data_IF_405451538812
#
_entry.id   IF_405451538812
#
_cell.length_a   1.000
_cell.length_b   1.000
_cell.length_c   1.000
_cell.angle_alpha   90.00
_cell.angle_beta   90.00
_cell.angle_gamma   90.00
#
_symmetry.space_group_name_H-M   'P 1'
#
loop_
_entity.id
_entity.type
_entity.pdbx_description
1 polymer ?
#
# COMPACT_ATOMS: atom_id res chain seq x y z
N UNK A 1 17.22 7.57 -29.61
CA UNK A 1 17.00 6.80 -28.11
C UNK A 1 17.91 7.65 -27.33
N UNK A 2 17.25 8.15 -26.12
CA UNK A 2 17.81 8.39 -25.17
C UNK A 2 17.73 7.35 -23.97
N UNK A 3 19.18 7.34 -23.61
CA UNK A 3 19.09 6.02 -22.72
C UNK A 3 18.79 6.80 -20.86
N UNK A 4 17.65 6.33 -20.35
CA UNK A 4 17.07 6.69 -19.26
C UNK A 4 17.52 5.73 -17.72
N UNK A 5 17.85 5.69 -16.90
CA UNK A 5 18.53 4.73 -15.83
C UNK A 5 17.77 5.65 -14.70
N UNK A 6 16.36 5.45 -14.04
CA UNK A 6 16.05 5.29 -12.68
C UNK A 6 16.05 4.47 -11.55
N UNK A 7 16.05 4.20 -10.59
CA UNK A 7 15.89 3.45 -9.34
C UNK A 7 14.40 4.18 -8.71
N UNK A 8 13.65 3.80 -8.80
CA UNK A 8 12.83 4.32 -7.86
C UNK A 8 11.63 3.44 -7.29
N UNK A 9 11.99 3.57 -5.65
CA UNK A 9 11.14 2.72 -4.72
C UNK A 9 9.91 3.45 -4.43
N UNK A 10 8.99 3.26 -3.65
CA UNK A 10 7.91 3.50 -3.57
C UNK A 10 7.23 2.67 -1.86
N UNK A 11 6.93 3.27 -1.36
CA UNK A 11 5.98 2.47 -0.05
C UNK A 11 5.07 3.21 -0.01
N UNK A 12 3.74 2.39 -0.18
CA UNK A 12 2.42 3.14 -0.65
C UNK A 12 1.73 2.81 0.28
N UNK A 13 0.71 2.90 1.39
CA UNK A 13 0.40 2.75 2.26
C UNK A 13 -1.22 3.42 2.08
N UNK A 14 -2.63 2.17 2.73
CA UNK A 14 -3.51 2.65 2.21
C UNK A 14 -4.62 1.79 3.41
N UNK A 15 -5.66 2.48 4.09
CA UNK A 15 -6.49 1.32 4.60
C UNK A 15 -7.70 1.21 3.60
N UNK A 16 -8.49 0.27 4.26
CA UNK A 16 -9.55 0.04 3.76
C UNK A 16 -10.86 1.56 4.32
N UNK A 17 -12.11 1.54 3.78
CA UNK A 17 -12.61 2.67 3.81
C UNK A 17 -13.09 2.67 5.57
N UNK A 18 -12.94 3.38 5.87
CA UNK A 18 -13.53 3.60 7.64
C UNK A 18 -12.51 2.74 8.78
N UNK A 19 -11.60 2.01 7.84
CA UNK A 19 -10.83 1.00 8.81
C UNK A 19 -11.76 -0.41 8.88
N UNK A 20 -12.69 -0.67 8.29
CA UNK A 20 -13.21 -2.13 8.54
C UNK A 20 -12.38 -3.22 8.40
N UNK A 21 -12.29 -4.30 9.03
CA UNK A 21 -11.68 -5.55 8.77
C UNK A 21 -12.06 -6.24 8.09
N UNK A 22 -12.07 -6.10 6.29
CA UNK A 22 -12.63 -6.92 5.53
C UNK A 22 -11.58 -7.63 4.92
N UNK A 23 -10.01 -7.61 5.22
CA UNK A 23 -8.88 -8.40 4.61
C UNK A 23 -8.94 -9.48 5.97
N UNK A 24 -9.30 -10.07 6.04
CA UNK A 24 -9.55 -11.57 7.33
C UNK A 24 -8.00 -12.63 6.88
N UNK A 25 -7.83 -12.99 7.51
CA UNK A 25 -6.31 -14.06 7.70
C UNK A 25 -6.74 -14.70 6.42
N UNK A 26 -7.80 -15.68 6.25
CA UNK A 26 -8.15 -16.37 5.18
C UNK A 26 -8.10 -16.05 4.01
N UNK A 27 -7.93 -14.61 3.55
CA UNK A 27 -7.89 -14.14 2.14
C UNK A 27 -6.87 -13.53 2.00
N UNK A 28 -6.26 -12.78 3.42
CA UNK A 28 -5.02 -12.22 3.24
C UNK A 28 -3.84 -12.39 1.89
N UNK A 29 -3.55 -13.46 1.88
CA UNK A 29 -2.48 -13.59 0.80
C UNK A 29 -2.98 -14.08 -0.47
N UNK A 30 -3.99 -14.75 -0.79
CA UNK A 30 -4.65 -14.50 -1.67
C UNK A 30 -4.78 -12.36 -2.68
N UNK A 31 -5.63 -11.87 -1.53
CA UNK A 31 -5.05 -9.96 -1.85
C UNK A 31 -3.69 -9.99 -2.61
N UNK A 32 -2.80 -10.00 -1.31
CA UNK A 32 -1.68 -9.56 -1.73
C UNK A 32 -1.08 -10.24 -3.29
N UNK A 33 -1.03 -11.52 -3.06
CA UNK A 33 -0.62 -11.86 -4.63
C UNK A 33 -1.19 -11.12 -5.61
N UNK A 34 -2.75 -11.10 -5.72
CA UNK A 34 -3.32 -10.49 -6.57
C UNK A 34 -2.90 -8.92 -7.17
N UNK A 35 -2.81 -8.30 -5.68
CA UNK A 35 -2.31 -6.91 -5.95
C UNK A 35 -0.55 -6.80 -6.35
N UNK A 36 0.38 -8.13 -6.18
CA UNK A 36 1.29 -8.38 -6.64
C UNK A 36 1.38 -8.11 -8.12
N UNK A 37 0.34 -9.16 -9.06
CA UNK A 37 0.27 -8.90 -10.62
C UNK A 37 -0.81 -8.12 -10.93
N UNK A 38 -1.47 -6.79 -10.46
CA UNK A 38 -1.71 -5.72 -10.47
C UNK A 38 -0.34 -5.14 -11.28
N UNK A 39 0.35 -4.78 -9.92
CA UNK A 39 1.95 -4.05 -9.88
C UNK A 39 2.33 -4.56 -11.49
N UNK A 40 2.55 -5.67 -11.89
CA UNK A 40 4.37 -6.50 -12.50
C UNK A 40 2.85 -5.78 -14.11
N UNK A 41 1.33 -6.10 -13.94
CA UNK A 41 0.95 -5.86 -15.39
C UNK A 41 0.54 -4.66 -15.59
N UNK A 42 1.27 -3.60 -15.26
CA UNK A 42 1.66 -1.88 -14.96
C UNK A 42 3.38 -1.45 -15.31
N UNK A 43 4.47 -2.58 -15.31
CA UNK A 43 5.53 -2.56 -15.13
C UNK A 43 6.13 -2.23 -13.93
N UNK A 44 5.46 -2.06 -12.79
CA UNK A 44 6.02 -2.27 -11.58
C UNK A 44 6.57 -3.73 -11.10
N UNK A 45 7.43 -3.31 -10.19
CA UNK A 45 8.18 -5.27 -9.62
C UNK A 45 7.14 -4.82 -8.20
N UNK A 46 6.79 -5.68 -7.46
CA UNK A 46 5.91 -5.32 -5.97
C UNK A 46 7.32 -6.50 -5.04
N UNK A 47 8.59 -5.83 -4.57
CA UNK A 47 8.82 -5.92 -4.21
C UNK A 47 8.52 -7.01 -2.70
N UNK A 48 7.29 -6.31 -1.89
CA UNK A 48 6.69 -7.00 -0.93
C UNK A 48 5.28 -6.00 -0.50
N UNK A 49 4.29 -7.15 -0.38
CA UNK A 49 3.18 -6.43 -0.20
C UNK A 49 2.74 -7.68 1.31
N UNK A 50 2.11 -6.66 2.32
CA UNK A 50 1.62 -6.98 3.16
C UNK A 50 0.68 -5.83 3.89
N UNK A 51 0.11 -6.32 5.06
CA UNK A 51 -0.72 -5.85 5.67
C UNK A 51 -1.11 -6.67 7.12
N UNK A 52 -2.63 -6.15 7.05
CA UNK A 52 -3.25 -6.90 8.25
C UNK A 52 -5.16 -6.47 8.05
N UNK A 53 -5.84 -6.84 8.79
CA UNK A 53 -7.33 -6.51 8.14
C UNK A 53 -7.52 -4.98 7.33
N UNK A 54 -7.30 -4.05 7.59
CA UNK A 54 -7.95 -2.73 7.32
C UNK A 54 -7.10 -2.32 6.88
N UNK A 55 -5.43 -2.25 6.62
CA UNK A 55 -4.96 -1.79 5.97
C UNK A 55 -3.46 -2.65 4.83
N UNK A 56 -2.87 -2.07 4.10
CA UNK A 56 -1.84 -2.86 3.50
C UNK A 56 -0.31 -1.63 3.19
N UNK A 57 0.12 -2.18 3.03
CA UNK A 57 1.75 -1.71 2.94
C UNK A 57 2.30 -2.20 1.18
N UNK A 58 2.68 -1.16 0.03
CA UNK A 58 3.16 -1.92 -1.02
C UNK A 58 4.68 -1.21 -1.13
N UNK A 59 5.35 -1.79 -1.29
CA UNK A 59 6.97 -2.14 -1.99
C UNK A 59 6.62 -2.04 -3.40
N UNK A 60 6.86 -1.30 -4.05
CA UNK A 60 7.03 -1.00 -5.52
C UNK A 60 7.88 -0.03 -5.62
N UNK A 61 8.94 -1.63 -6.84
CA UNK A 61 10.00 0.01 -7.91
C UNK A 61 8.46 0.15 -9.23
N UNK A 62 8.75 1.70 -9.85
CA UNK A 62 7.89 1.75 -10.86
C UNK A 62 8.47 2.51 -11.71
N UNK A 63 8.31 2.59 -13.55
CA UNK A 63 9.08 3.27 -13.75
C UNK A 63 8.94 4.88 -14.04
N UNK A 64 9.92 5.53 -14.52
CA UNK A 64 9.53 6.89 -14.43
C UNK A 64 8.35 7.98 -14.77
N UNK A 65 7.31 7.06 -15.78
CA UNK A 65 6.23 7.77 -16.23
C UNK A 65 5.06 7.34 -15.09
N UNK A 66 4.99 6.98 -14.42
CA UNK A 66 4.02 6.46 -13.06
C UNK A 66 4.27 7.46 -12.10
N UNK A 67 3.04 8.37 -11.97
CA UNK A 67 3.65 9.72 -10.76
C UNK A 67 2.63 8.47 -9.65
N UNK A 68 3.33 8.73 -8.69
CA UNK A 68 2.96 8.50 -6.79
C UNK A 68 1.16 8.36 -7.36
N UNK A 69 0.51 8.93 -7.74
CA UNK A 69 -1.11 8.89 -7.62
C UNK A 69 -1.82 8.12 -8.55
N UNK A 70 -1.19 8.01 -9.61
CA UNK A 70 -1.12 6.86 -10.73
C UNK A 70 -1.11 5.48 -9.98
N UNK A 71 -0.07 5.31 -9.06
CA UNK A 71 0.06 3.79 -8.53
C UNK A 71 -0.53 3.66 -8.15
N UNK A 72 -1.08 4.52 -6.73
CA UNK A 72 -2.05 4.30 -5.72
C UNK A 72 -3.33 4.19 -6.60
N UNK A 73 -3.87 4.73 -7.17
CA UNK A 73 -4.89 4.71 -8.40
C UNK A 73 -5.17 3.56 -8.68
N UNK A 74 -4.20 2.71 -9.64
CA UNK A 74 -3.67 1.40 -10.56
C UNK A 74 -3.96 0.43 -9.30
N UNK A 75 -3.49 0.14 -7.92
CA UNK A 75 -3.57 -0.63 -6.94
C UNK A 75 -4.78 -0.38 -6.62
N UNK A 76 -5.51 0.38 -6.25
CA UNK A 76 -6.48 0.78 -5.62
C UNK A 76 -7.79 0.38 -6.84
N UNK A 77 -8.10 0.79 -7.60
CA UNK A 77 -9.17 0.59 -8.50
C UNK A 77 -9.61 -0.80 -8.93
N UNK A 78 -8.31 -1.37 -9.55
CA UNK A 78 -8.39 -3.04 -9.68
C UNK A 78 -8.22 -4.19 -8.98
N UNK A 79 -7.43 -3.74 -7.66
CA UNK A 79 -8.03 -4.75 -6.37
C UNK A 79 -9.08 -4.72 -5.73
N UNK A 80 -9.86 -3.55 -5.73
CA UNK A 80 -11.25 -3.07 -5.25
C UNK A 80 -12.48 -3.64 -6.20
N UNK A 81 -12.41 -3.80 -7.15
CA UNK A 81 -13.40 -4.82 -8.32
C UNK A 81 -13.04 -6.38 -8.48
N UNK A 82 -11.80 -6.79 -7.71
CA UNK A 82 -11.35 -8.05 -7.76
C UNK A 82 -11.88 -8.41 -6.74
N UNK A 83 -12.09 -7.86 -5.33
CA UNK A 83 -12.32 -8.62 -4.08
C UNK A 83 -14.04 -8.16 -4.08
N UNK A 84 -14.37 -6.95 -4.73
CA UNK A 84 -15.99 -7.35 -5.13
C UNK A 84 -16.66 -8.87 -5.50
N UNK A 85 -15.97 -9.07 -6.74
CA UNK A 85 -15.99 -10.40 -7.45
C UNK A 85 -15.91 -11.42 -6.95
N UNK A 86 -14.20 -11.49 -6.38
CA UNK A 86 -14.26 -13.14 -6.12
C UNK A 86 -14.58 -13.16 -4.60
N UNK A 87 -14.08 -12.37 -3.82
CA UNK A 87 -14.77 -12.94 -2.68
C UNK A 87 -16.60 -12.37 -2.21
N UNK A 88 -17.32 -11.85 -3.64
CA UNK A 88 -18.68 -11.07 -3.08
C UNK A 88 -18.52 -10.43 -1.70
N UNK A 89 -17.91 -9.36 -1.70
CA UNK A 89 -17.64 -8.39 -0.73
C UNK A 89 -17.96 -7.08 -1.29
N UNK A 90 -19.00 -7.02 -1.63
CA UNK A 90 -19.61 -6.08 -2.08
C UNK A 90 -19.67 -4.56 -1.40
N UNK A 91 -19.59 -4.61 -0.23
CA UNK A 91 -19.27 -3.48 0.87
C UNK A 91 -18.21 -2.79 0.75
N UNK A 92 -16.96 -4.03 0.45
CA UNK A 92 -15.82 -3.19 0.60
C UNK A 92 -15.73 -2.09 -0.23
N UNK A 93 -14.43 -1.12 0.05
CA UNK A 93 -14.15 -0.11 -0.61
C UNK A 93 -12.69 0.11 0.54
N UNK A 94 -11.69 0.76 -0.71
CA UNK A 94 -10.38 1.40 0.33
C UNK A 94 -10.28 2.61 0.55
N UNK A 95 -10.03 3.38 1.20
CA UNK A 95 -10.21 4.92 1.06
C UNK A 95 -10.21 5.81 0.42
N UNK A 96 -10.42 6.65 0.75
CA UNK A 96 -9.91 7.92 -0.85
C UNK A 96 -8.54 7.99 -0.87
N UNK A 97 -7.95 8.20 0.40
CA UNK A 97 -6.32 9.04 0.02
C UNK A 97 -5.53 7.70 0.19
N UNK A 98 -4.10 7.87 0.29
CA UNK A 98 -3.16 6.86 0.44
C UNK A 98 -2.20 7.77 1.18
N UNK A 99 -1.49 7.06 1.57
CA UNK A 99 0.61 7.57 1.63
C UNK A 99 1.56 7.28 0.79
N UNK A 100 2.50 7.94 0.21
CA UNK A 100 3.48 7.21 -0.61
C UNK A 100 5.04 8.03 -0.15
N UNK A 101 5.95 7.41 0.36
CA UNK A 101 7.12 7.05 0.70
C UNK A 101 7.92 6.77 -0.20
N UNK A 102 9.16 7.94 -0.36
CA UNK A 102 10.00 7.44 -1.13
C UNK A 102 11.00 6.37 -0.16
N UNK A 103 11.86 5.38 -1.26
CA UNK A 103 12.90 4.21 -0.30
C UNK A 103 14.05 4.49 -0.72
N UNK A 104 15.23 4.72 -0.39
CA UNK A 104 16.42 4.59 -0.81
C UNK A 104 16.55 2.88 -1.09
N UNK A 105 17.51 2.87 -2.37
CA UNK A 105 18.32 1.40 -2.08
C UNK A 105 18.47 0.65 -1.08
N UNK A 106 19.23 1.35 -0.25
CA UNK A 106 19.84 0.74 0.88
C UNK A 106 18.89 0.53 2.02
N UNK A 107 18.02 1.15 2.07
CA UNK A 107 16.16 0.77 3.17
C UNK A 107 15.53 -0.29 2.87
N UNK A 108 15.79 -1.03 1.27
CA UNK A 108 14.57 -1.86 0.72
C UNK A 108 14.49 -3.01 1.37
N UNK A 109 16.15 -3.46 2.29
CA UNK A 109 15.82 -4.83 3.28
C UNK A 109 14.88 -4.54 4.42
N UNK A 110 15.06 -3.47 4.70
CA UNK A 110 14.14 -2.89 6.11
C UNK A 110 13.28 -2.99 6.03
N UNK A 111 12.67 -2.51 5.14
CA UNK A 111 11.11 -1.87 4.48
C UNK A 111 10.48 -2.97 4.16
N UNK A 112 11.27 -4.04 3.69
CA UNK A 112 10.52 -5.58 3.35
C UNK A 112 10.02 -6.41 4.66
N UNK A 113 11.29 -6.40 5.36
CA UNK A 113 11.46 -7.01 6.87
C UNK A 113 9.50 -6.18 7.83
N UNK A 114 9.75 -4.78 7.59
CA UNK A 114 8.76 -4.16 8.21
C UNK A 114 7.37 -4.24 7.68
N UNK A 115 7.32 -4.44 6.46
CA UNK A 115 5.88 -5.24 5.83
C UNK A 115 5.97 -6.60 6.25
N UNK A 116 6.43 -7.20 6.17
CA UNK A 116 6.35 -8.67 6.80
C UNK A 116 6.19 -9.10 8.13
N UNK A 117 6.34 -8.20 9.05
CA UNK A 117 5.94 -7.89 10.10
C UNK A 117 4.83 -7.36 10.92
N UNK A 118 3.71 -6.91 9.81
CA UNK A 118 2.80 -6.01 9.97
C UNK A 118 2.11 -6.57 11.17
N UNK A 119 1.75 -7.92 11.07
CA UNK A 119 0.73 -8.56 12.09
C UNK A 119 1.50 -8.36 13.42
N UNK A 120 2.47 -8.60 13.60
CA UNK A 120 3.20 -8.30 14.77
C UNK A 120 3.35 -7.05 15.27
N UNK A 121 3.64 -5.87 14.09
CA UNK A 121 3.69 -4.47 14.71
C UNK A 121 2.20 -4.25 15.21
N UNK A 122 1.17 -4.37 14.73
CA UNK A 122 0.00 -3.72 14.83
C UNK A 122 -0.69 -4.62 16.40
N UNK A 123 -0.03 -6.01 17.01
CA UNK A 123 -0.26 -6.25 18.23
C UNK A 123 -0.14 -4.65 19.13
N UNK A 124 0.82 -3.54 18.86
CA UNK A 124 1.60 -3.00 19.87
C UNK A 124 0.40 -1.20 19.36
N UNK A 125 0.36 -1.10 18.18
CA UNK A 125 -0.04 -0.25 17.34
C UNK A 125 -1.03 -0.20 16.39
N UNK A 126 -1.93 0.63 16.31
CA UNK A 126 -2.93 0.96 15.63
C UNK A 126 -2.75 1.51 14.17
N UNK A 127 -3.43 1.63 13.07
CA UNK A 127 -2.69 1.67 11.91
C UNK A 127 -3.01 3.35 12.05
N UNK A 128 -4.11 4.31 12.66
CA UNK A 128 -3.84 5.30 12.73
C UNK A 128 -2.57 5.76 13.67
N UNK A 129 -2.19 5.06 14.30
CA UNK A 129 -0.66 5.38 15.15
C UNK A 129 0.39 5.63 14.41
N UNK A 130 0.51 4.11 13.43
CA UNK A 130 1.54 4.54 12.22
C UNK A 130 1.69 5.26 11.75
N UNK A 131 0.14 5.46 11.01
CA UNK A 131 0.55 6.25 9.69
C UNK A 131 0.38 7.68 9.96
N UNK A 132 0.18 8.19 11.40
CA UNK A 132 1.02 9.32 11.92
C UNK A 132 1.87 9.37 11.74
N UNK A 133 3.09 8.77 12.38
CA UNK A 133 4.26 8.14 13.00
C UNK A 133 5.10 8.68 11.13
N UNK A 134 4.76 8.11 10.09
CA UNK A 134 5.17 8.32 9.24
C UNK A 134 4.77 9.70 8.58
N UNK A 135 3.75 10.44 8.72
CA UNK A 135 3.63 11.92 8.09
C UNK A 135 4.70 12.31 9.01
N UNK A 136 5.11 12.28 10.16
CA UNK A 136 5.81 13.18 11.15
C UNK A 136 6.89 12.83 11.01
N UNK A 137 7.50 11.64 10.41
CA UNK A 137 9.03 11.25 10.14
C UNK A 137 9.27 12.07 8.56
N UNK A 138 8.18 12.37 7.91
CA UNK A 138 8.34 12.70 6.38
C UNK A 138 8.28 14.19 6.81
N UNK A 139 8.20 14.49 7.95
CA UNK A 139 7.86 16.27 7.55
C UNK A 139 6.50 16.64 6.84
N UNK A 140 5.82 15.75 6.57
CA UNK A 140 4.37 15.82 6.06
C UNK A 140 3.61 16.97 6.93
N UNK A 141 2.82 18.46 6.54
CA UNK A 141 1.59 18.64 7.22
C UNK A 141 0.54 17.89 6.95
N UNK A 142 -0.37 18.04 8.11
CA UNK A 142 -1.43 17.05 8.04
C UNK A 142 -3.04 17.91 8.14
N UNK A 143 -3.96 17.64 8.02
CA UNK A 143 -5.19 18.00 8.90
C UNK A 143 -5.86 16.64 9.63
N UNK A 144 -6.08 16.75 10.27
CA UNK A 144 -6.76 15.49 10.80
C UNK A 144 -8.04 14.75 10.51
N UNK A 145 -9.06 15.99 9.73
CA UNK A 145 -10.13 16.42 9.69
C UNK A 145 -10.01 15.30 8.67
N UNK A 146 -9.45 15.40 7.76
CA UNK A 146 -9.44 14.47 6.14
C UNK A 146 -8.52 13.47 6.05
N UNK A 147 -7.89 13.14 7.02
CA UNK A 147 -6.67 11.89 7.14
C UNK A 147 -7.05 10.62 6.64
N UNK A 148 -8.32 10.45 7.00
CA UNK A 148 -8.73 9.13 7.13
C UNK A 148 -9.87 8.92 6.02
N UNK A 149 -10.04 9.50 5.29
CA UNK A 149 -11.03 9.69 4.43
C UNK A 149 -10.45 8.69 3.29
#
# INVERSE_FOLDING_TARGET
MANTYTSLHYHVIFSTKNREPWITPDIEARVWRFIGGIARKHAMTALQIGGVEDHLHALVTAPPILAPSQIAQILKGESSKWIHREFQLKGFSWQDGYGAFTVSTSNVPQVISYIQNQREHHRRKTFQEEYLEFLQASGIKYDERYLWG
#
